data_IF_416099763932
#
_entry.id   IF_416099763932
#
_cell.length_a   1.000
_cell.length_b   1.000
_cell.length_c   1.000
_cell.angle_alpha   90.00
_cell.angle_beta   90.00
_cell.angle_gamma   90.00
#
_symmetry.space_group_name_H-M   'P 1'
#
loop_
_entity.id
_entity.type
_entity.pdbx_description
1 polymer ?
#
# COMPACT_ATOMS: atom_id res chain seq x y z
N UNK A 1 9.04 12.65 -10.14
CA UNK A 1 7.93 12.01 -10.54
C UNK A 1 8.31 10.81 -10.16
N UNK A 2 7.12 10.13 -9.72
CA UNK A 2 7.81 8.74 -9.26
C UNK A 2 6.93 7.58 -10.15
N UNK A 3 7.17 6.58 -9.84
CA UNK A 3 6.20 5.47 -11.27
C UNK A 3 6.50 4.34 -9.87
N UNK A 4 5.05 3.36 -10.14
CA UNK A 4 4.64 2.08 -9.32
C UNK A 4 4.26 1.26 -10.04
N UNK A 5 4.31 0.09 -9.40
CA UNK A 5 3.35 -1.29 -10.43
C UNK A 5 3.01 -1.66 -9.20
N UNK A 6 1.77 -2.56 -9.78
CA UNK A 6 0.84 -3.42 -8.18
C UNK A 6 0.49 -4.57 -9.21
N UNK A 7 0.22 -5.33 -8.11
CA UNK A 7 -0.37 -7.09 -9.03
C UNK A 7 -1.00 -7.48 -7.57
N UNK A 8 -2.32 -8.08 -8.06
CA UNK A 8 -2.75 -8.97 -6.93
C UNK A 8 -3.28 -9.93 -7.44
N UNK A 9 -3.34 -11.03 -6.65
CA UNK A 9 -3.81 -12.21 -6.61
C UNK A 9 -4.65 -12.91 -5.34
N UNK A 10 -5.67 -14.17 -5.75
CA UNK A 10 -6.42 -14.86 -5.47
C UNK A 10 -6.70 -16.42 -5.80
N UNK A 11 -6.38 -16.87 -4.84
CA UNK A 11 -6.31 -18.25 -5.03
C UNK A 11 -7.32 -19.15 -5.08
N UNK A 12 -8.65 -18.92 -4.23
CA UNK A 12 -9.47 -19.43 -3.25
C UNK A 12 -9.38 -19.68 -1.73
N UNK A 13 -8.06 -19.20 -1.41
CA UNK A 13 -7.18 -19.17 -0.24
C UNK A 13 -6.62 -18.26 0.54
N UNK A 14 -5.70 -17.97 -0.27
CA UNK A 14 -4.57 -17.05 -0.21
C UNK A 14 -4.30 -15.45 -1.15
N UNK A 15 -5.31 -14.57 -0.91
CA UNK A 15 -4.79 -13.18 -0.98
C UNK A 15 -3.59 -12.96 -1.34
N UNK A 16 -2.81 -12.42 -2.48
CA UNK A 16 -1.30 -11.80 -2.68
C UNK A 16 -1.68 -10.06 -3.09
N UNK A 17 -0.81 -9.61 -2.40
CA UNK A 17 -0.58 -8.35 -3.35
C UNK A 17 0.55 -7.67 -3.19
N UNK A 18 1.10 -7.28 -4.45
CA UNK A 18 2.73 -6.53 -4.00
C UNK A 18 2.42 -5.47 -4.79
N UNK A 19 3.25 -4.41 -4.26
CA UNK A 19 3.19 -3.15 -5.00
C UNK A 19 4.89 -2.87 -4.77
N UNK A 20 5.75 -2.38 -6.08
CA UNK A 20 6.67 -1.74 -6.18
C UNK A 20 6.84 -0.23 -7.02
N UNK A 21 7.45 0.60 -5.85
CA UNK A 21 7.32 2.07 -6.00
C UNK A 21 8.86 2.80 -6.20
N UNK A 22 9.19 3.24 -7.73
CA UNK A 22 10.29 4.11 -7.53
C UNK A 22 9.69 5.36 -7.32
N UNK A 23 10.29 5.81 -5.87
CA UNK A 23 9.77 7.19 -5.09
C UNK A 23 11.43 7.48 -4.54
N UNK A 24 11.29 8.82 -4.28
CA UNK A 24 12.14 9.62 -3.45
C UNK A 24 12.13 8.88 -1.83
N UNK A 25 13.19 8.94 -1.08
CA UNK A 25 13.16 8.94 0.14
C UNK A 25 12.05 9.54 0.84
N UNK A 26 11.08 9.11 2.20
CA UNK A 26 10.64 9.61 3.26
C UNK A 26 11.10 10.50 3.74
N UNK A 27 10.45 11.53 3.97
CA UNK A 27 10.50 12.74 5.16
C UNK A 27 11.09 12.28 6.27
N UNK A 28 12.00 13.08 6.86
CA UNK A 28 12.87 12.63 8.34
C UNK A 28 11.96 12.50 9.12
N UNK A 29 11.56 10.97 9.99
CA UNK A 29 10.66 10.55 10.78
C UNK A 29 9.40 10.26 9.81
N UNK A 30 9.35 9.94 9.00
CA UNK A 30 8.33 9.35 8.18
C UNK A 30 8.91 7.90 7.32
N UNK A 31 7.72 7.15 7.11
CA UNK A 31 7.66 5.95 6.33
C UNK A 31 6.57 5.77 4.95
N UNK A 32 6.53 4.92 4.27
CA UNK A 32 5.48 4.45 3.25
C UNK A 32 4.74 3.32 3.55
N UNK A 33 3.31 3.77 3.31
CA UNK A 33 2.61 2.61 3.85
C UNK A 33 1.87 2.38 2.65
N UNK A 34 1.09 1.20 2.66
CA UNK A 34 0.33 0.54 1.34
C UNK A 34 -0.76 0.47 1.88
N UNK A 35 -1.94 0.90 0.92
CA UNK A 35 -3.39 1.01 1.01
C UNK A 35 -4.17 0.32 0.50
N UNK A 36 -4.88 -1.01 0.15
CA UNK A 36 -5.80 -0.78 -0.21
C UNK A 36 -7.41 -0.08 -0.49
N UNK A 37 -7.68 0.11 -1.53
CA UNK A 37 -8.88 1.14 -1.02
C UNK A 37 -9.78 1.05 -1.71
N UNK A 38 -11.76 0.76 -1.52
CA UNK A 38 -12.64 0.77 -2.38
C UNK A 38 -13.28 1.98 -2.33
N UNK A 39 -13.72 2.70 -2.49
CA UNK A 39 -15.13 3.98 -2.74
C UNK A 39 -16.15 3.60 -2.61
N UNK A 40 -16.67 2.69 -3.22
CA UNK A 40 -18.47 2.62 -2.70
C UNK A 40 -18.76 1.23 -2.01
N UNK A 41 -19.65 0.83 -1.42
CA UNK A 41 -20.62 1.95 -1.46
C UNK A 41 -20.32 2.81 0.13
N UNK A 42 -19.11 2.70 0.75
CA UNK A 42 -18.78 3.40 1.65
C UNK A 42 -16.99 3.45 1.37
N UNK A 43 -16.71 4.68 1.80
CA UNK A 43 -14.64 4.82 1.49
C UNK A 43 -14.50 4.07 2.54
N UNK A 44 -13.48 2.89 2.35
CA UNK A 44 -12.60 2.04 3.09
C UNK A 44 -11.31 1.52 2.90
N UNK A 45 -10.66 1.48 3.67
CA UNK A 45 -9.27 1.55 3.72
C UNK A 45 -8.10 0.25 4.33
N UNK A 46 -7.69 -0.70 3.84
CA UNK A 46 -7.48 -1.52 4.38
C UNK A 46 -5.56 -1.45 4.15
N UNK A 47 -4.99 -1.16 5.18
CA UNK A 47 -3.53 -1.49 5.14
C UNK A 47 -3.07 -2.67 5.10
N UNK A 48 -2.08 -2.69 4.10
CA UNK A 48 -1.23 -3.50 4.08
C UNK A 48 -0.07 -3.28 4.54
N UNK A 49 0.74 -2.67 5.25
CA UNK A 49 1.54 -2.91 5.79
C UNK A 49 2.78 -1.33 5.11
N UNK A 50 4.18 -1.61 6.17
CA UNK A 50 5.20 -0.57 5.79
C UNK A 50 6.00 -1.17 4.18
N UNK A 51 6.13 -0.20 3.47
CA UNK A 51 6.68 -0.49 2.30
C UNK A 51 8.24 -0.66 2.84
N UNK A 52 9.01 -1.68 2.16
CA UNK A 52 10.45 -2.06 2.71
C UNK A 52 11.31 -1.52 1.50
N UNK A 53 12.76 -0.38 1.80
CA UNK A 53 13.47 -0.26 0.92
C UNK A 53 14.17 -1.25 -0.11
N UNK A 54 14.29 -1.93 -1.30
CA UNK A 54 15.26 -2.22 -1.70
C UNK A 54 16.09 -1.64 -2.62
N UNK A 55 17.52 -1.59 -2.22
CA UNK A 55 18.37 -0.67 -3.11
C UNK A 55 17.76 0.85 -3.33
N UNK A 56 16.89 0.91 -4.15
CA UNK A 56 16.73 2.38 -5.32
C UNK A 56 14.72 2.04 -5.05
N UNK A 57 14.22 0.89 -5.18
CA UNK A 57 13.02 0.93 -5.15
C UNK A 57 12.04 0.49 -3.71
N UNK A 58 10.72 0.66 -3.57
CA UNK A 58 10.23 0.71 -2.30
C UNK A 58 9.34 -0.71 -2.69
N UNK A 59 9.21 -1.76 -1.79
CA UNK A 59 8.46 -2.91 -1.83
C UNK A 59 7.39 -3.27 -0.88
N UNK A 60 6.27 -3.96 -1.07
CA UNK A 60 5.56 -4.44 -0.45
C UNK A 60 4.71 -5.86 -0.63
N UNK A 61 4.81 -6.57 0.22
CA UNK A 61 3.89 -7.93 -0.07
C UNK A 61 2.99 -8.47 0.57
N UNK A 62 2.39 -8.23 0.72
CA UNK A 62 0.96 -8.48 1.59
C UNK A 62 0.36 -9.76 1.34
N UNK A 63 0.16 -10.50 2.45
CA UNK A 63 -0.70 -11.62 2.50
C UNK A 63 -1.92 -12.23 3.25
N UNK A 64 -2.89 -12.88 2.99
CA UNK A 64 -4.40 -12.91 3.65
C UNK A 64 -4.64 -13.85 3.42
N UNK A 65 -5.33 -14.44 4.19
CA UNK A 65 -6.38 -15.68 3.84
C UNK A 65 -7.83 -14.79 3.50
N UNK A 66 -8.11 -13.54 3.80
CA UNK A 66 -9.57 -12.87 3.39
C UNK A 66 -9.34 -12.46 1.68
N UNK A 67 -10.22 -12.18 1.13
CA UNK A 67 -10.34 -11.55 -0.15
C UNK A 67 -10.28 -10.77 -0.21
N UNK A 68 -9.53 -9.57 -0.94
CA UNK A 68 -9.84 -8.25 -1.23
C UNK A 68 -9.90 -7.88 -2.62
N UNK A 69 -10.29 -8.60 -3.54
CA UNK A 69 -10.31 -8.64 -4.42
C UNK A 69 -11.34 -7.78 -5.03
N UNK A 70 -12.17 -7.27 -4.46
CA UNK A 70 -13.13 -6.09 -4.62
C UNK A 70 -12.39 -4.96 -3.97
N UNK A 71 -10.93 -4.20 -3.68
CA UNK A 71 -10.99 -3.34 -3.80
C UNK A 71 -10.28 -3.06 -5.25
N UNK A 72 -10.27 -2.02 -5.15
CA UNK A 72 -9.92 -1.90 -7.10
C UNK A 72 -8.49 -0.87 -7.50
N UNK A 73 -8.48 -0.28 -5.86
CA UNK A 73 -7.42 0.72 -6.19
C UNK A 73 -6.07 0.31 -4.52
N UNK A 74 -4.89 1.30 -5.45
CA UNK A 74 -3.78 1.06 -4.48
C UNK A 74 -3.63 2.32 -3.99
N UNK A 75 -3.04 2.80 -2.64
CA UNK A 75 -2.40 4.11 -2.29
C UNK A 75 -1.21 3.79 -1.87
N UNK A 76 -0.52 4.81 -2.27
CA UNK A 76 0.85 4.65 -0.68
C UNK A 76 0.67 6.14 -0.63
N UNK A 77 0.71 6.51 0.85
CA UNK A 77 1.12 7.38 1.43
C UNK A 77 2.25 7.46 2.33
N UNK A 78 2.88 8.72 3.32
CA UNK A 78 3.78 8.52 3.76
C UNK A 78 3.28 9.26 5.47
N UNK A 79 4.12 8.08 6.09
CA UNK A 79 3.26 8.09 7.48
C UNK A 79 4.36 8.43 8.95
N UNK A 80 3.86 8.51 9.70
CA UNK A 80 4.72 9.52 11.14
C UNK A 80 5.02 8.05 11.64
N UNK A 81 6.59 7.80 11.75
CA UNK A 81 7.43 6.46 12.08
C UNK A 81 6.84 6.64 13.93
N UNK A 82 6.60 7.44 14.34
CA UNK A 82 6.12 7.60 16.12
C UNK A 82 4.98 6.93 16.64
N UNK A 83 3.98 6.92 15.05
CA UNK A 83 2.47 6.50 15.27
C UNK A 83 2.92 4.82 14.75
N UNK A 84 3.25 4.62 13.50
CA UNK A 84 3.67 2.96 13.36
C UNK A 84 1.75 2.67 12.50
N UNK A 85 1.76 1.57 12.59
CA UNK A 85 0.54 1.19 11.21
C UNK A 85 -0.49 1.08 12.56
N UNK A 86 -0.96 2.76 12.52
CA UNK A 86 -2.41 3.47 13.16
C UNK A 86 -3.47 3.12 12.76
N UNK A 87 -3.83 2.30 10.75
CA UNK A 87 -4.71 2.48 10.27
C UNK A 87 -5.89 3.64 9.96
N UNK A 88 -4.63 4.67 9.97
CA UNK A 88 -5.21 5.98 9.33
C UNK A 88 -4.39 6.57 8.72
N UNK A 89 -4.62 6.63 7.16
CA UNK A 89 -3.90 6.81 5.53
C UNK A 89 -3.53 8.44 6.36
N UNK A 90 -2.35 9.02 6.16
CA UNK A 90 -1.72 10.68 6.30
C UNK A 90 -1.88 11.45 5.24
N UNK A 91 -0.14 11.17 4.33
CA UNK A 91 0.22 12.18 3.41
C UNK A 91 -0.17 11.34 1.52
N UNK A 92 -0.93 11.32 1.39
CA UNK A 92 -0.51 10.59 -0.08
C UNK A 92 0.52 11.08 -1.03
N UNK A 93 1.31 9.91 -1.61
CA UNK A 93 2.08 10.05 -2.25
C UNK A 93 1.82 9.27 -3.79
N UNK A 94 1.28 7.99 -3.70
CA UNK A 94 1.24 7.38 -5.42
C UNK A 94 -0.72 7.01 -4.96
N UNK A 95 -0.76 6.78 -6.27
CA UNK A 95 -2.22 5.89 -6.47
C UNK A 95 -2.03 5.41 -7.63
N UNK A 96 -2.62 4.29 -7.67
CA UNK A 96 -2.99 3.27 -8.60
C UNK A 96 -3.92 2.49 -8.56
N UNK A 97 -4.10 1.83 -9.92
CA UNK A 97 -5.76 0.92 -10.09
C UNK A 97 -5.24 -0.61 -10.68
N UNK A 98 -5.92 -1.75 -10.32
CA UNK A 98 -5.20 -3.18 -10.52
C UNK A 98 -5.74 -3.03 -12.33
#
# INVERSE_FOLDING_TARGET
>A
MGSGETNRDYNGTTFVHLVMADIADPSVGKFYEGWLVKKEPTLDFISTGRLEKQEKEYTLLFTSETDYSDYPQVVITEETESLGLDNNPETHVLEGTF
#
